data_IF_848154907041
#
_entry.id   IF_848154907041
#
_cell.length_a   1.000
_cell.length_b   1.000
_cell.length_c   1.000
_cell.angle_alpha   90.00
_cell.angle_beta   90.00
_cell.angle_gamma   90.00
#
_symmetry.space_group_name_H-M   'P 1'
#
loop_
_entity.id
_entity.type
_entity.pdbx_description
1 polymer ?
#
# COMPACT_ATOMS: atom_id res chain seq x y z
N UNK A 1 -4.44 -9.53 56.93
CA UNK A 1 -3.89 -8.44 56.61
C UNK A 1 -2.69 -8.85 54.91
N UNK A 2 -2.21 -10.21 55.16
CA UNK A 2 -1.57 -10.45 53.73
C UNK A 2 -2.09 -9.87 52.11
N UNK A 3 -3.71 -10.06 52.16
CA UNK A 3 -4.36 -9.98 50.60
C UNK A 3 -4.45 -8.64 50.51
N UNK A 4 -5.02 -8.05 51.64
CA UNK A 4 -4.73 -6.48 51.33
C UNK A 4 -3.56 -5.73 50.97
N UNK A 5 -2.48 -6.13 51.24
CA UNK A 5 -1.27 -5.85 50.88
C UNK A 5 -1.05 -5.85 49.31
N UNK A 6 -1.09 -7.15 48.87
CA UNK A 6 -0.99 -7.83 48.00
C UNK A 6 -1.87 -6.78 46.75
N UNK A 7 -2.58 -6.70 46.95
CA UNK A 7 -4.04 -6.06 45.87
C UNK A 7 -3.74 -4.26 46.05
N UNK A 8 -2.83 -4.10 47.30
CA UNK A 8 -2.52 -2.36 47.40
C UNK A 8 -1.41 -1.81 46.27
N UNK A 9 -0.34 -3.71 46.27
CA UNK A 9 0.69 -3.33 45.53
C UNK A 9 0.63 -3.60 44.19
N UNK A 10 -0.48 -4.15 43.39
CA UNK A 10 -0.93 -4.43 42.21
C UNK A 10 -1.71 -3.05 41.67
N UNK A 11 -2.58 -2.40 42.57
CA UNK A 11 -2.72 -1.06 42.40
C UNK A 11 -1.73 -0.06 42.09
N UNK A 12 -0.52 0.24 42.94
CA UNK A 12 0.09 0.62 42.85
C UNK A 12 1.16 0.57 41.38
N UNK A 13 1.32 -0.86 41.09
CA UNK A 13 2.25 -1.28 39.57
C UNK A 13 0.97 -1.23 38.46
N UNK A 14 0.08 -0.92 38.73
CA UNK A 14 -1.17 -0.65 37.49
C UNK A 14 -0.94 1.02 37.35
N UNK A 15 -0.69 1.63 38.55
CA UNK A 15 -0.84 2.96 38.38
C UNK A 15 0.45 3.69 38.10
N UNK A 16 1.30 3.03 38.43
CA UNK A 16 2.99 3.41 37.62
C UNK A 16 3.38 3.10 35.96
N UNK A 17 2.55 1.92 35.62
CA UNK A 17 2.55 1.27 34.37
C UNK A 17 1.71 2.47 33.51
N UNK A 18 0.45 2.97 34.01
CA UNK A 18 -0.48 4.06 33.24
C UNK A 18 0.39 5.28 33.14
N UNK A 19 1.44 5.33 34.55
CA UNK A 19 1.66 6.73 34.25
C UNK A 19 2.97 7.22 33.22
N UNK A 20 3.95 6.06 32.95
CA UNK A 20 4.34 5.52 31.65
C UNK A 20 4.33 5.97 30.50
N UNK A 21 3.19 5.69 29.95
CA UNK A 21 2.08 5.76 28.66
C UNK A 21 2.09 7.08 28.27
N UNK A 22 1.57 7.79 29.00
CA UNK A 22 0.95 9.23 28.82
C UNK A 22 2.68 10.13 28.25
N UNK A 23 3.53 10.14 29.22
CA UNK A 23 4.89 10.68 28.81
C UNK A 23 5.28 10.21 28.24
N UNK A 24 5.38 8.76 28.31
CA UNK A 24 6.60 8.10 26.45
C UNK A 24 5.91 8.98 25.50
N UNK A 25 4.06 8.56 25.29
CA UNK A 25 4.05 9.52 24.05
C UNK A 25 4.55 11.15 23.76
N UNK A 26 4.13 12.13 24.74
CA UNK A 26 4.73 13.04 24.45
C UNK A 26 6.29 12.85 24.52
N UNK A 27 6.87 12.56 24.98
CA UNK A 27 8.18 12.20 24.89
C UNK A 27 8.44 12.16 23.37
N UNK A 28 8.00 10.70 22.90
CA UNK A 28 7.79 10.47 21.78
C UNK A 28 7.36 11.27 20.27
N UNK A 29 6.45 12.59 21.11
CA UNK A 29 6.13 13.51 20.03
C UNK A 29 7.00 14.38 19.91
N UNK A 30 8.01 14.50 21.18
CA UNK A 30 8.69 15.57 20.84
C UNK A 30 8.03 17.16 21.60
N UNK A 31 7.08 16.55 22.62
CA UNK A 31 5.62 17.86 23.32
C UNK A 31 6.43 18.08 24.81
N UNK A 32 7.36 17.83 25.19
CA UNK A 32 7.67 18.24 26.84
C UNK A 32 7.09 19.80 26.55
N UNK A 33 7.82 20.61 25.93
CA UNK A 33 7.69 21.74 26.04
C UNK A 33 6.98 22.32 25.90
N UNK A 34 5.81 22.13 25.13
CA UNK A 34 4.38 22.25 25.24
C UNK A 34 3.49 21.75 26.15
N UNK A 35 3.62 20.68 26.67
CA UNK A 35 3.42 20.11 28.35
C UNK A 35 3.80 21.44 29.06
N UNK A 36 4.98 21.83 29.23
CA UNK A 36 5.65 22.93 29.84
C UNK A 36 4.40 24.21 29.82
N UNK A 37 4.02 24.72 28.64
CA UNK A 37 3.18 26.06 28.51
C UNK A 37 1.55 25.38 29.12
N UNK A 38 1.51 24.21 29.77
CA UNK A 38 -0.30 24.33 30.06
C UNK A 38 -0.14 24.79 31.73
N UNK A 39 -1.09 25.65 31.89
CA UNK A 39 -0.97 26.15 33.28
C UNK A 39 -2.25 25.02 33.76
N UNK A 40 -1.98 24.66 35.50
CA UNK A 40 -3.57 23.76 35.75
C UNK A 40 -4.66 23.99 35.28
N UNK A 41 -4.86 25.36 35.52
CA UNK A 41 -6.37 25.84 34.99
C UNK A 41 -6.60 25.58 33.53
N UNK A 42 -5.43 25.61 32.41
CA UNK A 42 -5.19 25.17 31.19
C UNK A 42 -6.06 23.69 31.20
N UNK A 43 -5.13 22.84 31.79
CA UNK A 43 -5.20 21.57 32.17
C UNK A 43 -6.47 20.86 32.12
N UNK A 44 -7.30 21.40 33.59
CA UNK A 44 -8.64 21.25 33.97
C UNK A 44 -9.50 21.73 33.13
N UNK A 45 -9.52 22.79 31.98
CA UNK A 45 -10.51 22.79 31.18
C UNK A 45 -10.53 21.90 30.08
N UNK A 46 -9.24 21.86 29.60
CA UNK A 46 -8.94 20.66 28.36
C UNK A 46 -9.28 19.10 29.29
N UNK A 47 -9.98 18.96 30.69
CA UNK A 47 -9.82 17.69 31.02
C UNK A 47 -10.99 17.44 31.18
N UNK A 48 -12.36 18.93 31.01
CA UNK A 48 -13.27 18.72 31.58
C UNK A 48 -14.14 16.88 31.43
N UNK A 49 -14.67 17.04 32.83
CA UNK A 49 -14.97 15.53 32.88
C UNK A 49 -14.60 14.53 32.79
N UNK A 50 -13.16 14.46 33.14
CA UNK A 50 -12.24 13.63 33.31
C UNK A 50 -12.20 14.10 35.09
N UNK A 51 -11.92 12.93 36.05
CA UNK A 51 -11.57 12.94 37.44
C UNK A 51 -10.68 12.40 38.19
N UNK A 52 -9.76 11.75 37.10
CA UNK A 52 -7.88 11.72 38.01
C UNK A 52 -7.47 12.82 38.07
N UNK A 53 -6.25 13.03 38.64
CA UNK A 53 -5.49 13.99 39.08
C UNK A 53 -3.97 13.62 38.46
N UNK A 54 -3.59 12.57 38.19
CA UNK A 54 -2.74 12.11 37.71
C UNK A 54 -1.93 12.52 36.09
N UNK A 55 -0.67 12.89 36.08
CA UNK A 55 -0.42 13.64 34.32
C UNK A 55 -1.27 14.44 33.90
N UNK A 56 -1.83 15.20 34.51
CA UNK A 56 -3.12 16.40 33.83
C UNK A 56 -2.80 16.55 32.97
N UNK A 57 -1.20 17.69 33.00
CA UNK A 57 -0.95 18.25 31.30
C UNK A 57 -0.75 17.57 30.58
N UNK A 58 -0.13 16.44 30.79
CA UNK A 58 0.59 15.43 30.12
C UNK A 58 -0.88 14.71 28.68
N UNK A 59 -2.02 14.43 29.46
CA UNK A 59 -3.86 14.15 29.45
C UNK A 59 -3.80 15.22 28.59
N UNK A 60 -3.96 16.38 29.20
CA UNK A 60 -5.01 17.48 28.29
C UNK A 60 -3.93 18.09 26.90
N UNK A 61 -2.92 17.68 26.91
CA UNK A 61 -1.89 18.06 25.51
C UNK A 61 -2.62 16.60 24.68
N UNK A 62 -2.51 15.31 24.94
CA UNK A 62 -2.72 14.40 24.08
C UNK A 62 -4.27 14.74 23.87
N UNK A 63 -5.36 15.34 24.90
CA UNK A 63 -6.87 15.36 24.87
C UNK A 63 -6.54 16.73 23.34
N UNK A 64 -6.14 17.81 23.84
CA UNK A 64 -6.48 18.39 22.68
C UNK A 64 -5.43 18.69 21.22
N UNK A 65 -4.27 17.55 21.61
CA UNK A 65 -4.14 16.57 20.13
C UNK A 65 -5.30 15.63 19.27
N UNK A 66 -5.99 15.46 20.23
CA UNK A 66 -7.17 14.45 19.42
C UNK A 66 -6.58 13.00 19.36
N UNK A 67 -5.39 12.81 20.15
CA UNK A 67 -4.84 11.62 20.30
C UNK A 67 -5.85 10.98 20.88
N UNK A 68 -6.67 11.15 22.14
CA UNK A 68 -7.24 10.41 22.76
C UNK A 68 -8.39 11.51 23.40
N UNK A 69 -9.57 10.49 23.36
CA UNK A 69 -10.62 11.55 24.24
C UNK A 69 -11.36 11.47 25.64
N UNK A 70 -12.05 11.84 26.35
CA UNK A 70 -12.08 12.25 27.71
C UNK A 70 -12.72 10.96 28.09
N UNK A 71 -13.56 10.37 27.23
CA UNK A 71 -14.32 9.12 26.81
C UNK A 71 -12.75 7.64 27.44
N UNK A 72 -12.19 7.76 26.14
CA UNK A 72 -10.84 7.25 26.95
C UNK A 72 -10.28 6.84 27.71
N UNK A 73 -10.13 8.25 28.34
CA UNK A 73 -9.44 8.56 29.80
C UNK A 73 -10.20 7.81 30.75
N UNK A 74 -11.49 7.81 31.03
CA UNK A 74 -12.89 7.58 31.55
C UNK A 74 -12.67 5.99 31.33
N UNK A 75 -12.54 5.64 30.54
CA UNK A 75 -13.28 3.45 29.98
C UNK A 75 -11.19 3.16 30.79
N UNK A 76 -10.13 3.44 29.95
CA UNK A 76 -9.02 3.10 29.97
C UNK A 76 -8.51 1.68 29.30
N UNK A 77 -10.13 2.06 28.21
CA UNK A 77 -9.81 0.85 26.94
C UNK A 77 -8.71 1.03 26.28
N UNK A 78 -8.05 0.40 25.70
CA UNK A 78 -6.72 0.49 24.33
C UNK A 78 -5.88 1.64 24.45
N UNK A 79 -6.03 2.87 25.30
CA UNK A 79 -5.35 3.78 25.55
C UNK A 79 -3.86 3.50 24.77
N UNK A 80 -3.03 2.48 25.57
CA UNK A 80 -1.46 2.65 24.66
C UNK A 80 -1.47 2.69 23.33
N UNK A 81 -2.89 1.74 22.83
CA UNK A 81 -2.67 1.21 21.39
C UNK A 81 -3.09 2.27 20.95
N UNK A 82 -3.98 3.37 20.68
CA UNK A 82 -4.53 4.49 20.35
C UNK A 82 -3.71 5.44 20.63
N UNK A 83 -2.80 5.90 21.58
CA UNK A 83 -1.42 6.50 21.87
C UNK A 83 -0.27 6.08 20.57
N UNK A 84 0.46 4.31 20.80
CA UNK A 84 1.14 4.10 20.20
C UNK A 84 0.59 4.41 18.25
N UNK A 85 -0.34 4.15 17.87
CA UNK A 85 -1.20 4.35 16.64
C UNK A 85 -0.78 6.16 16.06
N UNK A 86 -1.22 6.79 17.37
CA UNK A 86 -1.20 8.29 16.77
C UNK A 86 0.02 8.98 16.68
N UNK A 87 0.87 8.48 17.78
CA UNK A 87 2.54 9.00 17.77
C UNK A 87 2.77 8.37 16.84
N UNK A 88 2.84 7.19 16.26
CA UNK A 88 2.88 6.32 14.63
C UNK A 88 2.51 7.53 13.26
N UNK A 89 1.66 8.05 13.27
CA UNK A 89 0.89 8.61 12.58
C UNK A 89 0.92 10.15 12.57
N UNK A 90 1.72 10.60 13.55
CA UNK A 90 2.13 12.11 14.24
C UNK A 90 3.63 12.34 13.67
N UNK A 91 4.60 10.86 14.17
CA UNK A 91 5.49 11.30 13.70
C UNK A 91 6.75 10.79 12.52
N UNK A 92 5.12 9.92 11.54
CA UNK A 92 5.93 9.59 10.45
C UNK A 92 6.03 10.67 9.40
N UNK A 93 7.20 10.78 8.94
CA UNK A 93 7.76 12.05 8.31
C UNK A 93 7.78 11.57 6.56
N UNK A 94 7.13 10.40 7.09
CA UNK A 94 7.32 9.77 5.58
C UNK A 94 6.62 10.50 4.44
N UNK A 95 7.22 11.18 3.42
CA UNK A 95 6.10 11.19 2.08
C UNK A 95 5.74 10.06 1.31
N UNK A 96 4.52 10.05 1.85
CA UNK A 96 3.27 8.28 1.16
C UNK A 96 3.66 8.42 -0.11
N UNK A 97 3.81 9.85 -0.64
CA UNK A 97 3.57 10.30 -1.93
C UNK A 97 4.53 10.88 -2.83
N UNK A 98 5.20 11.06 -4.23
CA UNK A 98 5.86 11.78 -4.46
C UNK A 98 5.57 13.47 -4.70
N UNK A 99 4.61 13.65 -5.05
CA UNK A 99 4.17 14.80 -5.08
C UNK A 99 2.33 14.96 -5.86
N UNK A 100 2.20 15.73 -6.01
CA UNK A 100 1.07 15.73 -6.99
C UNK A 100 1.27 16.01 -8.66
N UNK A 101 -0.09 15.89 -9.65
CA UNK A 101 0.47 16.08 -11.09
C UNK A 101 0.48 17.56 -11.45
N UNK A 102 0.43 18.67 -10.39
CA UNK A 102 0.16 19.63 -10.85
C UNK A 102 1.82 20.21 -10.28
N UNK A 103 2.53 19.93 -10.02
CA UNK A 103 3.69 20.11 -9.63
C UNK A 103 5.13 19.77 -10.78
N UNK A 104 5.62 20.96 -10.31
CA UNK A 104 6.79 21.54 -11.67
C UNK A 104 7.87 20.30 -11.62
N UNK A 105 8.10 19.90 -11.13
CA UNK A 105 9.10 18.33 -10.77
C UNK A 105 8.75 17.00 -10.64
N UNK A 106 7.57 17.30 -10.75
CA UNK A 106 7.25 15.53 -10.53
C UNK A 106 7.71 14.51 -11.52
N UNK A 107 7.68 14.61 -12.35
CA UNK A 107 8.59 13.92 -13.15
C UNK A 107 10.30 13.99 -13.50
N UNK A 108 10.50 14.26 -12.84
CA UNK A 108 12.18 14.39 -12.08
C UNK A 108 12.08 13.30 -10.90
N UNK A 109 11.21 13.98 -9.90
CA UNK A 109 10.96 12.93 -8.92
C UNK A 109 10.95 11.13 -9.42
N UNK A 110 10.11 11.20 -9.88
CA UNK A 110 9.15 9.82 -10.56
C UNK A 110 10.71 9.01 -11.41
N UNK A 111 11.72 9.73 -11.99
CA UNK A 111 12.68 9.04 -12.38
C UNK A 111 13.75 8.82 -11.92
N UNK A 112 13.90 9.95 -10.59
CA UNK A 112 14.54 10.07 -9.10
C UNK A 112 14.27 8.58 -8.76
N UNK A 113 13.58 8.27 -8.36
CA UNK A 113 12.90 6.98 -7.61
C UNK A 113 13.07 6.11 -8.68
N UNK A 114 12.52 5.64 -9.86
CA UNK A 114 13.05 4.45 -11.09
C UNK A 114 14.42 4.37 -10.74
N UNK A 115 15.43 5.35 -10.94
CA UNK A 115 16.30 5.14 -11.34
C UNK A 115 17.51 4.39 -9.85
N UNK A 116 16.59 4.71 -9.05
CA UNK A 116 17.03 4.00 -7.36
C UNK A 116 16.36 2.53 -7.14
N UNK A 117 15.73 1.68 -8.43
CA UNK A 117 15.06 0.84 -8.01
C UNK A 117 16.04 -0.43 -8.24
N UNK A 118 15.60 -1.10 -7.64
CA UNK A 118 16.19 -3.05 -7.67
C UNK A 118 15.70 -3.97 -7.64
N UNK A 119 15.97 -4.85 -8.26
CA UNK A 119 15.30 -6.10 -8.30
C UNK A 119 15.52 -6.49 -6.49
N UNK A 120 14.48 -7.27 -6.47
CA UNK A 120 13.89 -7.88 -5.07
C UNK A 120 14.41 -9.45 -5.20
N UNK A 121 15.61 -9.71 -4.84
CA UNK A 121 15.73 -11.04 -5.03
C UNK A 121 15.95 -11.94 -3.56
N UNK A 122 15.42 -13.48 -3.26
CA UNK A 122 16.21 -14.16 -2.39
C UNK A 122 14.89 -13.81 -1.34
N UNK A 123 13.72 -13.21 -1.31
CA UNK A 123 11.90 -13.02 -0.62
C UNK A 123 12.28 -14.58 -0.14
N UNK A 124 11.59 -15.06 0.75
CA UNK A 124 11.16 -16.35 0.88
C UNK A 124 9.81 -16.46 -0.24
N UNK A 125 9.44 -15.88 -0.01
CA UNK A 125 8.05 -15.81 -1.35
C UNK A 125 8.49 -16.28 -2.65
N UNK A 126 9.57 -15.89 -3.05
CA UNK A 126 10.41 -16.40 -4.76
C UNK A 126 9.61 -17.69 -4.61
N UNK A 127 10.92 -18.50 -3.65
CA UNK A 127 10.38 -19.61 -3.28
C UNK A 127 9.56 -20.46 -4.03
N UNK A 128 8.26 -20.19 -2.91
CA UNK A 128 7.23 -20.75 -2.73
C UNK A 128 6.28 -20.30 -4.15
N UNK A 129 6.60 -19.27 -4.52
CA UNK A 129 5.77 -18.40 -5.73
C UNK A 129 6.37 -19.03 -6.96
N UNK A 130 7.45 -19.59 -6.84
CA UNK A 130 7.89 -20.16 -8.43
C UNK A 130 7.24 -21.64 -8.68
N UNK A 131 7.31 -22.22 -7.23
CA UNK A 131 6.54 -23.52 -6.79
C UNK A 131 5.28 -23.04 -7.36
N UNK A 132 4.60 -22.53 -7.13
CA UNK A 132 2.92 -21.87 -7.76
C UNK A 132 3.02 -22.04 -9.10
N UNK A 133 3.87 -21.27 -9.72
CA UNK A 133 4.08 -21.09 -11.29
C UNK A 133 4.42 -22.56 -11.45
N UNK A 134 5.25 -23.57 -11.38
CA UNK A 134 5.72 -25.08 -12.07
C UNK A 134 4.15 -25.60 -11.62
N UNK A 135 3.05 -25.36 -10.88
CA UNK A 135 2.29 -26.30 -10.84
C UNK A 135 1.31 -25.56 -11.40
N UNK A 136 1.37 -24.35 -12.65
CA UNK A 136 -0.22 -24.15 -13.19
C UNK A 136 -0.95 -23.27 -12.49
N UNK A 137 -0.06 -23.03 -10.89
CA UNK A 137 -1.53 -22.16 -10.08
C UNK A 137 -1.49 -20.53 -10.63
N UNK A 138 -0.51 -20.32 -11.17
CA UNK A 138 -0.49 -18.79 -11.95
C UNK A 138 0.86 -18.30 -12.76
N UNK A 139 0.40 -17.30 -13.81
CA UNK A 139 1.63 -17.57 -14.82
C UNK A 139 2.80 -16.58 -14.18
N UNK A 140 2.61 -15.76 -13.13
CA UNK A 140 3.60 -14.48 -12.95
C UNK A 140 2.98 -13.83 -11.46
N UNK A 141 3.74 -13.14 -10.52
CA UNK A 141 3.83 -12.91 -9.33
C UNK A 141 4.31 -11.58 -9.85
N UNK A 142 4.10 -10.23 -8.62
CA UNK A 142 5.05 -9.05 -8.39
C UNK A 142 5.15 -9.26 -6.75
N UNK A 143 6.55 -8.82 -6.49
CA UNK A 143 6.88 -7.96 -4.65
C UNK A 143 7.04 -6.83 -5.15
N UNK A 144 6.29 -6.22 -4.15
CA UNK A 144 6.36 -5.02 -3.53
C UNK A 144 7.25 -4.83 -1.86
N UNK A 145 7.99 -4.17 -1.92
CA UNK A 145 8.01 -3.57 -0.18
C UNK A 145 7.22 -2.86 0.04
N UNK A 146 6.48 -3.39 1.26
CA UNK A 146 5.58 -2.83 1.74
C UNK A 146 5.74 -1.29 2.72
N UNK A 147 7.21 -0.98 2.20
CA UNK A 147 7.48 0.21 3.46
C UNK A 147 7.39 1.16 1.95
N UNK A 148 6.96 0.56 0.98
CA UNK A 148 6.83 1.69 -0.40
C UNK A 148 5.27 2.54 -0.60
N UNK A 149 4.77 1.61 -0.13
CA UNK A 149 2.87 1.70 -0.48
C UNK A 149 2.69 3.24 0.33
N UNK A 150 2.11 3.78 -1.00
CA UNK A 150 0.78 4.80 -0.85
C UNK A 150 0.14 4.82 0.19
N UNK A 151 -0.64 5.91 1.44
CA UNK A 151 -1.58 5.51 2.08
C UNK A 151 -2.87 6.11 1.59
N UNK A 152 -2.72 5.72 0.08
CA UNK A 152 -4.19 6.42 -0.67
C UNK A 152 -5.35 5.54 -0.98
N UNK A 153 -6.63 7.04 -0.63
CA UNK A 153 -7.76 6.04 -0.79
C UNK A 153 -8.26 5.48 -1.58
N UNK A 154 -8.52 4.24 -1.71
CA UNK A 154 -8.95 3.45 -2.29
C UNK A 154 -10.06 3.63 -2.88
N UNK A 155 -11.31 4.18 -2.80
CA UNK A 155 -12.32 4.93 -3.86
C UNK A 155 -11.59 5.42 -4.80
N UNK A 156 -10.56 6.34 -4.17
CA UNK A 156 -10.36 7.40 -5.25
C UNK A 156 -9.07 7.20 -6.23
N UNK A 157 -8.32 6.09 -5.83
CA UNK A 157 -7.16 5.91 -6.31
C UNK A 157 -7.54 4.57 -7.90
N UNK A 158 -6.26 4.87 -8.61
CA UNK A 158 -6.14 4.33 -9.43
C UNK A 158 -4.78 3.58 -9.81
N UNK A 159 -4.77 2.65 -10.57
CA UNK A 159 -2.75 1.82 -10.49
C UNK A 159 -2.76 1.76 -11.74
N UNK A 160 -1.49 1.82 -12.43
CA UNK A 160 -0.98 2.09 -13.76
C UNK A 160 -0.02 1.25 -13.72
N UNK A 161 0.41 -0.44 -14.30
CA UNK A 161 1.44 -0.94 -13.81
C UNK A 161 2.18 -1.12 -15.39
N UNK A 162 3.74 -0.63 -15.52
CA UNK A 162 4.66 -0.92 -16.29
C UNK A 162 5.99 -0.75 -15.95
N UNK A 163 6.87 -1.03 -16.89
CA UNK A 163 8.13 -0.82 -16.63
C UNK A 163 9.24 0.25 -17.78
N UNK A 164 8.83 0.99 -18.31
CA UNK A 164 8.78 2.04 -19.36
C UNK A 164 8.22 3.48 -18.63
N UNK A 165 9.90 4.13 -18.15
CA UNK A 165 9.07 5.93 -17.70
C UNK A 165 8.88 7.04 -18.95
N UNK A 166 8.37 6.68 -19.70
CA UNK A 166 7.97 7.11 -20.88
C UNK A 166 6.59 6.94 -20.71
N UNK A 167 6.25 6.10 -20.73
CA UNK A 167 4.43 5.78 -20.12
C UNK A 167 4.15 6.56 -18.52
N UNK A 168 4.59 6.68 -17.74
CA UNK A 168 4.36 7.48 -16.50
C UNK A 168 4.59 9.00 -17.07
N UNK A 169 5.79 9.23 -17.60
CA UNK A 169 5.43 10.96 -18.17
C UNK A 169 4.40 10.84 -18.86
N UNK A 170 4.27 10.30 -20.15
CA UNK A 170 3.31 10.34 -20.47
C UNK A 170 1.61 10.61 -20.44
N UNK A 171 0.96 10.25 -18.81
CA UNK A 171 -0.02 9.85 -17.62
C UNK A 171 0.34 11.31 -17.75
N UNK A 172 1.34 11.74 -16.51
CA UNK A 172 1.59 12.61 -16.15
C UNK A 172 1.13 14.14 -17.12
N UNK A 173 1.77 14.34 -18.24
CA UNK A 173 1.49 15.15 -19.04
C UNK A 173 0.22 15.43 -19.89
N UNK A 174 -0.61 13.63 -19.66
CA UNK A 174 -1.90 13.62 -20.09
C UNK A 174 -2.77 14.82 -19.26
N UNK A 175 -2.74 14.79 -18.17
CA UNK A 175 -3.39 14.56 -16.57
C UNK A 175 -3.13 16.34 -16.51
N UNK A 176 -1.87 16.79 -16.66
CA UNK A 176 -1.47 17.95 -16.80
C UNK A 176 -2.48 18.95 -17.95
N UNK A 177 -2.27 18.58 -19.21
CA UNK A 177 -3.14 19.18 -20.26
C UNK A 177 -4.32 19.06 -20.21
N UNK A 178 -5.08 18.16 -19.22
CA UNK A 178 -6.67 18.31 -19.02
C UNK A 178 -6.78 18.53 -17.70
N UNK A 179 -5.74 19.66 -16.98
CA UNK A 179 -5.89 20.41 -15.82
C UNK A 179 -6.63 19.11 -14.58
N UNK A 180 -6.34 18.26 -14.92
CA UNK A 180 -6.75 17.20 -13.78
C UNK A 180 -5.39 16.88 -12.77
N UNK A 181 -6.09 17.40 -11.56
CA UNK A 181 -4.95 17.53 -10.45
C UNK A 181 -4.88 16.07 -9.89
N UNK A 182 -4.13 14.87 -9.12
CA UNK A 182 -3.90 14.27 -8.30
C UNK A 182 -2.56 14.08 -7.69
N UNK A 183 -2.85 13.10 -6.55
CA UNK A 183 -1.22 12.67 -5.47
C UNK A 183 -0.92 11.77 -6.65
N UNK A 184 0.36 11.64 -6.89
CA UNK A 184 1.27 10.63 -7.30
C UNK A 184 1.97 9.76 -6.38
N UNK A 185 2.37 8.32 -6.48
CA UNK A 185 3.25 7.64 -6.02
C UNK A 185 3.79 6.83 -7.13
N UNK A 186 5.18 6.13 -7.15
CA UNK A 186 5.47 5.46 -7.84
C UNK A 186 5.82 3.96 -6.64
N UNK A 187 5.46 3.05 -6.64
CA UNK A 187 5.73 2.17 -6.26
C UNK A 187 6.40 0.53 -6.86
N UNK A 188 7.96 0.98 -6.86
CA UNK A 188 8.40 -0.55 -7.31
C UNK A 188 8.12 -1.81 -7.16
N UNK A 189 8.31 -2.46 -7.80
CA UNK A 189 8.32 -3.86 -8.10
C UNK A 189 8.83 -4.85 -8.48
N UNK A 190 9.26 -5.72 -8.20
CA UNK A 190 10.00 -6.51 -9.20
C UNK A 190 8.69 -7.96 -9.58
N UNK A 191 8.55 -8.22 -11.16
CA UNK A 191 7.81 -8.95 -11.30
C UNK A 191 8.31 -10.20 -11.54
N UNK A 192 7.87 -11.25 -11.74
CA UNK A 192 8.50 -12.86 -12.03
C UNK A 192 7.08 -13.65 -13.26
N UNK A 193 7.54 -13.94 -14.05
CA UNK A 193 6.50 -14.53 -14.95
C UNK A 193 7.10 -15.10 -16.29
N UNK A 194 6.18 -16.29 -16.44
CA UNK A 194 6.51 -17.62 -17.11
C UNK A 194 6.95 -17.06 -18.90
N UNK A 195 8.12 -16.91 -18.87
CA UNK A 195 8.77 -15.93 -20.44
C UNK A 195 8.46 -17.50 -21.17
N UNK A 196 7.85 -17.41 -22.53
CA UNK A 196 7.55 -18.16 -24.04
C UNK A 196 9.30 -17.66 -24.82
N UNK A 197 9.54 -18.86 -25.40
CA UNK A 197 10.91 -18.65 -25.88
C UNK A 197 10.59 -18.39 -27.29
N UNK A 198 9.29 -18.89 -27.90
CA UNK A 198 9.06 -17.80 -28.97
C UNK A 198 8.68 -16.56 -28.79
N UNK A 199 9.28 -16.09 -27.80
CA UNK A 199 9.02 -14.30 -27.50
C UNK A 199 10.30 -14.14 -28.11
N UNK A 200 11.68 -14.89 -28.20
CA UNK A 200 12.72 -14.41 -28.63
C UNK A 200 14.03 -14.59 -27.58
N UNK A 201 14.51 -13.67 -27.66
CA UNK A 201 15.86 -13.33 -25.92
C UNK A 201 14.80 -12.38 -25.29
N UNK A 202 14.99 -12.73 -24.29
CA UNK A 202 14.91 -12.18 -23.39
C UNK A 202 15.78 -10.60 -22.82
N UNK A 203 15.50 -9.74 -22.72
CA UNK A 203 16.12 -8.48 -22.54
C UNK A 203 16.09 -8.70 -20.71
N UNK A 204 14.80 -9.16 -19.94
CA UNK A 204 15.38 -9.43 -18.47
C UNK A 204 15.88 -10.11 -17.65
N UNK A 205 16.24 -10.14 -16.57
CA UNK A 205 17.13 -11.43 -16.06
C UNK A 205 15.91 -12.36 -16.18
N UNK A 206 16.57 -13.67 -16.30
CA UNK A 206 15.86 -14.94 -16.57
C UNK A 206 16.38 -16.03 -15.33
N UNK A 207 15.74 -17.14 -15.01
CA UNK A 207 15.80 -17.92 -14.29
C UNK A 207 15.05 -19.15 -14.92
N UNK A 208 16.21 -19.95 -15.12
CA UNK A 208 15.96 -21.38 -15.98
C UNK A 208 15.16 -22.49 -14.32
N UNK A 209 14.29 -22.65 -14.90
CA UNK A 209 13.57 -24.09 -13.96
C UNK A 209 14.18 -25.36 -14.03
N UNK A 210 13.79 -26.39 -13.21
CA UNK A 210 13.97 -27.67 -13.57
C UNK A 210 13.39 -28.59 -14.50
N UNK A 211 12.32 -28.09 -14.81
CA UNK A 211 11.34 -28.65 -15.85
C UNK A 211 11.40 -27.61 -17.35
N UNK A 212 12.54 -26.57 -17.22
CA UNK A 212 12.84 -26.08 -18.76
C UNK A 212 11.73 -24.76 -18.51
N UNK A 213 11.23 -24.32 -17.69
CA UNK A 213 10.28 -23.39 -17.60
C UNK A 213 11.31 -22.04 -17.45
N UNK A 214 11.07 -20.93 -18.71
CA UNK A 214 11.87 -19.81 -18.09
C UNK A 214 10.99 -18.52 -17.56
N UNK A 215 11.51 -18.32 -16.36
CA UNK A 215 11.05 -17.04 -15.19
C UNK A 215 11.46 -15.89 -15.31
N UNK A 216 11.27 -14.89 -16.50
CA UNK A 216 11.79 -13.41 -16.26
C UNK A 216 11.54 -12.33 -14.85
N UNK A 217 12.79 -11.77 -14.72
CA UNK A 217 12.55 -11.35 -13.77
C UNK A 217 12.64 -9.57 -14.26
N UNK A 218 11.61 -8.68 -14.57
CA UNK A 218 11.97 -7.32 -14.89
C UNK A 218 11.11 -6.31 -13.32
N UNK A 219 12.19 -5.24 -13.18
CA UNK A 219 12.05 -4.30 -12.38
C UNK A 219 10.84 -3.52 -13.09
N UNK A 220 10.15 -3.45 -12.41
CA UNK A 220 8.32 -2.93 -12.84
C UNK A 220 7.95 -1.83 -11.70
N UNK A 221 6.87 -1.00 -12.09
CA UNK A 221 6.29 -0.16 -10.87
C UNK A 221 4.94 -0.28 -10.99
N UNK A 222 3.86 0.36 -10.45
CA UNK A 222 2.85 0.87 -10.37
C UNK A 222 2.81 2.11 -10.30
N UNK A 223 2.26 3.31 -11.12
CA UNK A 223 2.16 4.48 -11.28
C UNK A 223 0.29 4.64 -10.27
N UNK A 224 0.90 4.86 -9.26
CA UNK A 224 -0.58 5.25 -8.52
C UNK A 224 -0.94 6.90 -8.53
N UNK A 225 -2.22 7.15 -8.45
CA UNK A 225 -2.76 8.25 -8.62
C UNK A 225 -4.03 8.33 -7.63
N UNK A 226 -4.08 9.13 -6.90
CA UNK A 226 -5.64 9.36 -6.04
C UNK A 226 -5.90 10.49 -6.41
N UNK A 227 -6.85 10.41 -6.98
CA UNK A 227 -8.20 11.53 -7.24
C UNK A 227 -8.66 12.59 -5.90
N UNK A 228 -8.92 14.15 -5.98
CA UNK A 228 -9.80 14.85 -5.16
C UNK A 228 -11.16 14.11 -5.10
N UNK A 229 -11.55 13.85 -6.35
CA UNK A 229 -13.26 13.45 -6.52
C UNK A 229 -13.13 11.78 -7.40
N UNK A 230 -14.51 11.50 -7.42
CA UNK A 230 -14.84 10.22 -7.95
C UNK A 230 -14.74 10.93 -9.65
N UNK A 231 -15.33 12.19 -9.38
CA UNK A 231 -15.47 12.86 -10.81
C UNK A 231 -14.02 13.03 -11.58
N UNK A 232 -12.94 13.47 -11.00
CA UNK A 232 -12.04 13.29 -11.33
C UNK A 232 -11.52 12.06 -11.76
N UNK A 233 -11.74 11.10 -11.01
CA UNK A 233 -11.32 9.47 -11.38
C UNK A 233 -11.90 8.98 -12.56
N UNK A 234 -13.45 9.40 -13.16
CA UNK A 234 -14.12 8.70 -14.05
C UNK A 234 -13.43 9.78 -15.42
N UNK A 235 -13.64 11.19 -15.16
CA UNK A 235 -12.94 11.77 -16.36
C UNK A 235 -11.46 11.13 -16.46
N UNK A 236 -10.49 10.43 -15.74
CA UNK A 236 -9.40 9.95 -15.71
C UNK A 236 -9.35 8.71 -16.62
N UNK A 237 -10.47 7.99 -16.05
CA UNK A 237 -10.55 6.72 -17.10
C UNK A 237 -11.00 6.90 -18.58
N UNK A 238 -11.89 7.85 -18.88
CA UNK A 238 -12.37 8.08 -19.89
C UNK A 238 -10.89 8.75 -20.77
N UNK A 239 -10.72 9.04 -20.21
CA UNK A 239 -9.05 9.74 -20.88
C UNK A 239 -8.49 8.60 -21.48
N UNK A 240 -8.04 7.46 -20.53
CA UNK A 240 -7.82 5.83 -20.56
C UNK A 240 -8.15 5.21 -21.48
N UNK A 241 -9.74 5.44 -22.00
CA UNK A 241 -10.46 4.50 -22.88
C UNK A 241 -10.19 5.23 -24.12
N UNK A 242 -9.72 6.69 -24.03
CA UNK A 242 -9.74 7.61 -25.31
C UNK A 242 -8.82 7.26 -26.01
N UNK A 243 -7.21 7.17 -25.02
CA UNK A 243 -5.52 7.15 -25.75
C UNK A 243 -4.85 5.77 -25.40
N UNK A 244 -5.64 5.25 -24.31
CA UNK A 244 -4.73 3.74 -24.25
C UNK A 244 -5.09 3.35 -25.26
N UNK A 245 -4.00 2.54 -26.29
CA UNK A 245 -4.07 1.53 -27.18
C UNK A 245 -4.47 0.52 -26.74
N UNK A 246 -5.75 0.15 -27.52
CA UNK A 246 -6.99 -1.42 -26.91
C UNK A 246 -6.34 -2.16 -27.72
N UNK A 247 -6.05 -2.40 -29.38
CA UNK A 247 -5.48 -3.27 -30.48
C UNK A 247 -4.96 -2.86 -30.99
N UNK A 248 -4.56 -4.12 -32.33
CA UNK A 248 -3.18 -3.38 -33.30
C UNK A 248 -3.54 -2.40 -34.21
N UNK A 249 -4.91 -2.45 -34.43
CA UNK A 249 -5.22 -1.09 -35.29
C UNK A 249 -5.30 -0.02 -35.22
N UNK A 250 -5.43 0.48 -34.01
CA UNK A 250 -5.14 2.13 -33.19
C UNK A 250 -3.37 2.11 -32.83
N UNK A 251 -2.57 2.13 -33.39
CA UNK A 251 -1.26 2.71 -33.11
C UNK A 251 -1.10 3.95 -33.08
N UNK A 252 -1.66 5.09 -32.76
CA UNK A 252 -1.23 6.03 -32.62
C UNK A 252 -2.13 6.95 -30.92
N UNK A 253 -2.60 5.58 -30.26
CA UNK A 253 -2.60 5.86 -28.75
C UNK A 253 -1.50 6.50 -27.69
N UNK A 254 -1.62 7.64 -27.15
CA UNK A 254 -0.90 8.09 -26.25
C UNK A 254 0.16 6.79 -25.23
N UNK A 255 -1.11 5.70 -24.78
CA UNK A 255 -0.11 4.68 -24.03
C UNK A 255 -0.45 3.73 -24.79
N UNK A 256 0.45 3.75 -25.75
CA UNK A 256 1.20 2.31 -26.95
C UNK A 256 1.63 1.50 -25.87
N UNK A 257 1.88 0.22 -26.77
CA UNK A 257 1.72 -0.70 -25.63
C UNK A 257 1.16 -0.99 -24.48
N UNK A 258 0.36 -0.45 -24.11
CA UNK A 258 -0.20 -0.90 -22.51
C UNK A 258 -1.54 -1.45 -22.63
N UNK A 259 -2.19 -1.55 -23.74
CA UNK A 259 -3.44 -2.07 -23.75
C UNK A 259 -3.14 -3.87 -23.48
N UNK A 260 -2.27 -4.42 -23.00
CA UNK A 260 -2.18 -5.37 -21.97
C UNK A 260 -1.83 -5.30 -20.58
N UNK A 261 -1.50 -3.83 -20.52
CA UNK A 261 -0.99 -3.59 -18.81
C UNK A 261 -2.33 -3.69 -17.80
N UNK A 262 -2.46 -4.01 -16.92
CA UNK A 262 -3.34 -3.63 -16.20
C UNK A 262 -3.93 -2.40 -15.56
N UNK A 263 -5.00 -1.47 -15.48
CA UNK A 263 -5.54 -0.72 -15.14
C UNK A 263 -6.02 -1.29 -14.21
N UNK A 264 -5.92 -1.19 -12.53
CA UNK A 264 -5.85 -2.10 -11.70
C UNK A 264 -7.41 -1.10 -11.04
N UNK A 265 -8.49 -1.64 -10.23
CA UNK A 265 -9.61 -0.64 -9.87
C UNK A 265 -9.41 -1.44 -8.81
N UNK A 266 -9.77 -1.53 -7.15
CA UNK A 266 -10.35 -2.02 -6.18
C UNK A 266 -11.95 -1.86 -5.94
N UNK A 267 -12.67 -0.99 -6.58
CA UNK A 267 -14.08 -0.95 -6.38
C UNK A 267 -14.20 -1.25 -7.80
N UNK A 268 -15.60 -2.01 -8.42
CA UNK A 268 -16.48 -2.29 -9.82
C UNK A 268 -16.64 -1.25 -10.53
N UNK A 269 -15.97 -1.35 -11.63
CA UNK A 269 -16.45 -0.33 -12.93
C UNK A 269 -17.23 -0.89 -13.84
N UNK A 270 -17.90 -0.20 -14.54
CA UNK A 270 -18.48 -0.46 -16.10
C UNK A 270 -17.27 -1.41 -16.71
N UNK A 271 -17.39 -2.44 -17.85
CA UNK A 271 -17.05 -2.43 -18.66
C UNK A 271 -14.91 -3.22 -18.30
N UNK A 272 -15.14 -3.07 -16.64
CA UNK A 272 -13.90 -3.55 -16.46
C UNK A 272 -13.98 -5.12 -15.85
N UNK A 273 -13.46 -6.40 -15.89
CA UNK A 273 -13.66 -7.68 -15.65
C UNK A 273 -12.64 -8.06 -13.95
N UNK A 274 -13.49 -8.73 -13.16
CA UNK A 274 -12.86 -9.07 -12.09
C UNK A 274 -11.82 -10.00 -12.18
N UNK A 275 -10.66 -10.16 -11.54
CA UNK A 275 -9.69 -10.90 -10.72
C UNK A 275 -9.88 -11.05 -9.53
N UNK A 276 -8.77 -11.86 -8.73
CA UNK A 276 -8.59 -12.12 -6.91
C UNK A 276 -7.19 -11.66 -7.10
N UNK A 277 -7.01 -10.55 -6.81
CA UNK A 277 -5.52 -10.59 -6.28
C UNK A 277 -5.44 -11.13 -4.71
N UNK A 278 -4.75 -12.28 -5.09
CA UNK A 278 -4.19 -13.30 -3.43
C UNK A 278 -2.46 -12.31 -3.34
N UNK A 279 -2.78 -11.97 -2.29
CA UNK A 279 -1.45 -11.34 -1.60
C UNK A 279 -1.02 -11.85 -0.57
N UNK A 280 0.38 -12.53 -1.02
CA UNK A 280 0.92 -13.57 -0.27
C UNK A 280 1.91 -12.39 0.65
N UNK A 281 2.54 -12.47 1.88
CA UNK A 281 2.94 -11.59 2.58
C UNK A 281 3.88 -12.68 3.01
N UNK A 282 5.09 -12.00 3.67
CA UNK A 282 6.03 -12.46 4.86
C UNK A 282 6.71 -11.48 5.64
N UNK A 283 5.75 -10.36 5.93
CA UNK A 283 6.04 -8.88 6.80
C UNK A 283 6.64 -8.29 6.06
N UNK A 284 7.52 -8.42 5.58
CA UNK A 284 8.40 -7.47 4.93
C UNK A 284 8.08 -7.16 3.25
N UNK A 285 7.80 -7.76 2.77
CA UNK A 285 7.28 -7.73 1.46
C UNK A 285 5.79 -8.68 1.29
N UNK A 286 5.56 -7.69 0.44
CA UNK A 286 3.65 -8.29 -0.53
C UNK A 286 4.48 -8.27 -1.64
N UNK A 287 3.57 -10.00 -1.81
CA UNK A 287 3.75 -10.80 -3.81
C UNK A 287 2.12 -10.45 -3.96
N UNK A 288 1.57 -10.13 -5.35
CA UNK A 288 0.70 -9.82 -5.33
C UNK A 288 0.49 -10.86 -6.62
N UNK A 289 -0.65 -11.87 -6.52
CA UNK A 289 -0.92 -12.86 -7.28
C UNK A 289 -2.11 -12.82 -8.05
N UNK A 290 -1.94 -11.94 -9.18
CA UNK A 290 -3.63 -11.91 -9.89
C UNK A 290 -3.70 -13.22 -10.38
N UNK A 291 -4.73 -14.05 -10.49
CA UNK A 291 -5.65 -14.76 -11.00
C UNK A 291 -7.03 -15.08 -11.04
N UNK A 292 -7.47 -15.58 -12.13
CA UNK A 292 -9.00 -16.01 -12.11
C UNK A 292 -9.78 -16.29 -10.81
N UNK A 293 -10.76 -16.12 -10.84
CA UNK A 293 -11.45 -16.25 -9.64
C UNK A 293 -11.41 -17.79 -8.69
N UNK A 294 -11.48 -19.10 -10.11
CA UNK A 294 -11.64 -20.40 -10.05
C UNK A 294 -10.02 -20.90 -9.52
N UNK A 295 -9.17 -20.08 -9.93
CA UNK A 295 -7.96 -20.62 -9.57
C UNK A 295 -7.55 -20.28 -7.99
N UNK A 296 -7.95 -19.29 -7.56
CA UNK A 296 -7.38 -18.30 -6.39
C UNK A 296 -7.40 -19.56 -5.25
N UNK A 297 -8.52 -20.67 -4.64
CA UNK A 297 -8.85 -20.98 -4.15
C UNK A 297 -7.45 -22.33 -3.87
N UNK A 298 -6.77 -22.65 -5.21
CA UNK A 298 -5.69 -23.73 -5.17
C UNK A 298 -4.82 -22.89 -5.16
N UNK A 299 -4.32 -21.78 -5.62
CA UNK A 299 -3.29 -21.02 -5.36
C UNK A 299 -2.88 -20.96 -3.49
N UNK A 300 -4.09 -20.61 -3.16
CA UNK A 300 -3.80 -20.09 -1.30
C UNK A 300 -3.44 -21.46 -0.53
N UNK A 301 -4.48 -22.50 -0.96
CA UNK A 301 -4.32 -23.96 -0.61
C UNK A 301 -2.53 -24.45 -0.84
N UNK A 302 -1.89 -23.92 -1.57
CA UNK A 302 -0.66 -24.34 -1.46
C UNK A 302 0.25 -23.58 -0.62
N UNK A 303 0.16 -21.93 -1.33
CA UNK A 303 1.42 -21.17 -0.66
C UNK A 303 0.82 -21.32 0.72
N UNK A 304 0.01 -21.13 1.60
CA UNK A 304 -0.20 -21.44 3.14
C UNK A 304 -0.06 -22.83 3.47
N UNK A 305 0.82 -23.81 2.68
CA UNK A 305 1.53 -24.83 3.23
C UNK A 305 2.77 -24.17 4.25
N UNK A 306 3.16 -22.97 4.28
CA UNK A 306 4.47 -22.18 4.14
C UNK A 306 3.58 -21.34 5.56
N UNK A 307 3.88 -21.78 6.95
CA UNK A 307 3.28 -21.21 7.99
C UNK A 307 3.38 -19.95 8.23
N UNK A 308 4.70 -19.67 8.26
CA UNK A 308 5.77 -17.92 8.08
C UNK A 308 4.87 -17.13 7.04
N UNK A 309 3.99 -17.44 6.30
CA UNK A 309 3.39 -16.98 4.80
C UNK A 309 2.17 -16.54 5.48
N UNK A 310 1.48 -15.25 5.12
CA UNK A 310 0.27 -14.67 5.63
C UNK A 310 -0.76 -14.35 3.84
N UNK A 311 -1.55 -14.71 4.00
CA UNK A 311 -2.19 -14.62 2.47
C UNK A 311 -3.35 -13.96 2.43
N UNK A 312 -3.73 -12.93 2.04
CA UNK A 312 -4.95 -11.82 1.74
C UNK A 312 -5.54 -11.95 0.57
N UNK A 313 -6.60 -11.99 0.47
CA UNK A 313 -7.74 -12.18 -0.79
C UNK A 313 -8.73 -10.82 -0.89
N UNK A 314 -8.03 -10.20 -2.04
CA UNK A 314 -9.30 -8.85 -2.46
C UNK A 314 -9.54 -9.62 -4.62
N UNK A 315 -10.38 -8.41 -4.35
CA UNK A 315 -11.27 -8.54 -5.17
C UNK A 315 -10.50 -7.49 -6.28
N UNK A 316 -10.03 -7.63 -7.84
CA UNK A 316 -10.27 -6.06 -8.55
C UNK A 316 -10.70 -6.34 -9.71
N UNK A 317 -10.97 -4.75 -10.52
CA UNK A 317 -10.90 -5.24 -11.05
C UNK A 317 -9.75 -4.88 -12.57
N UNK A 318 -10.28 -5.22 -13.67
CA UNK A 318 -9.17 -4.71 -14.62
C UNK A 318 -9.72 -4.78 -16.15
N UNK A 319 -9.17 -4.14 -16.46
CA UNK A 319 -9.31 -4.06 -18.46
C UNK A 319 -9.27 -5.23 -19.13
N UNK A 320 -10.39 -5.13 -20.04
CA UNK A 320 -10.79 -6.65 -21.01
C UNK A 320 -9.61 -7.16 -21.67
N UNK A 321 -8.51 -6.33 -21.66
CA UNK A 321 -6.99 -6.77 -22.73
C UNK A 321 -6.83 -7.65 -21.79
N UNK A 322 -6.36 -6.99 -20.17
CA UNK A 322 -5.83 -7.90 -19.39
C UNK A 322 -6.64 -9.12 -19.00
N UNK A 323 -7.69 -8.93 -19.00
CA UNK A 323 -8.58 -10.18 -18.11
C UNK A 323 -8.67 -11.08 -19.50
N UNK A 324 -8.10 -10.64 -20.62
CA UNK A 324 -8.30 -12.05 -21.38
C UNK A 324 -6.66 -12.25 -21.60
N UNK A 325 -6.32 -11.61 -21.64
CA UNK A 325 -4.08 -11.94 -21.48
C UNK A 325 -4.02 -12.99 -19.86
N UNK A 326 -5.34 -12.85 -19.35
CA UNK A 326 -5.28 -14.11 -18.15
C UNK A 326 -5.78 -15.08 -18.10
N UNK A 327 -6.61 -14.94 -19.19
CA UNK A 327 -8.00 -16.16 -19.64
C UNK A 327 -7.00 -17.20 -20.86
N UNK A 328 -5.76 -16.74 -20.71
CA UNK A 328 -4.87 -17.69 -21.97
C UNK A 328 -5.07 -17.13 -23.40
N UNK A 329 -5.66 -15.73 -23.56
CA UNK A 329 -5.73 -15.37 -24.80
C UNK A 329 -4.72 -14.10 -25.33
N UNK A 330 -3.25 -14.94 -25.82
CA UNK A 330 -2.36 -14.14 -25.94
C UNK A 330 -2.08 -13.65 -27.30
N UNK A 331 -3.29 -13.51 -27.99
CA UNK A 331 -3.25 -12.57 -29.00
C UNK A 331 -4.07 -11.72 -29.14
#
# INVERSE_FOLDING_TARGET
>A
MRKKLLIMLSLLSLNLYAQDIYKSAIKDLKMEELVATYSEEKAEKSLKGYEGKDNLKEKAVLVDLKAITIEDLNSEKNINKKLKAFVKDYTDTKEYYLGNVSDKNIIERLNNKWNRGKIIEGSPLNSVLNEAILKGLTTGYNIKDRSEYANFDKEYTVSYGHNDMIHASQIIGLLKGENIDAKVQLELKTSAFVYLPEWGESSYTTTKMPDGTIIAHPLEYDLKFQFESQKDKERFLELVDKYAKKDEENQNGLLYESWWQPFVQTEKVAGYEMLIDNIVSDGKYDAHVLTLPEKSKALVKEVSKNKEIEVKIKKVWVNPAFYRFMSGEYK
#
